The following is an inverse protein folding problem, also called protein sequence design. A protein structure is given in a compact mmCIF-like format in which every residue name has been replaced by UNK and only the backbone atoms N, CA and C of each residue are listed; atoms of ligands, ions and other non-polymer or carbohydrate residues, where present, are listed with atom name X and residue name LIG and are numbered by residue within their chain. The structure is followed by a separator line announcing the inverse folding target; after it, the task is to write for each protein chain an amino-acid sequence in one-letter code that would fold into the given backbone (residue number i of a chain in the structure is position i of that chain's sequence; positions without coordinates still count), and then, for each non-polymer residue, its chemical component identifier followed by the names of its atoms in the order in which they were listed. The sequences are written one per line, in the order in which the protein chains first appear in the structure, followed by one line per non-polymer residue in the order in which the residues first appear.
data_IF_492071003882
#
_entry.id   IF_492071003882
#
_cell.length_a   1.000
_cell.length_b   1.000
_cell.length_c   1.000
_cell.angle_alpha   90.00
_cell.angle_beta   90.00
_cell.angle_gamma   90.00
#
_symmetry.space_group_name_H-M   'P 1'
#
loop_
_entity.id
_entity.type
_entity.pdbx_description
1 polymer ?
#
# COMPACT_ATOMS: atom_id res chain seq x y z
N UNK A 1 45.18 -40.33 20.38
CA UNK A 1 44.49 -39.45 21.54
C UNK A 1 43.37 -39.04 20.95
N UNK A 2 42.14 -39.20 21.28
CA UNK A 2 41.11 -38.91 21.93
C UNK A 2 40.51 -37.82 22.93
N UNK A 3 40.15 -36.66 22.53
CA UNK A 3 38.86 -36.32 23.38
C UNK A 3 38.62 -35.31 22.83
N UNK A 4 36.98 -34.82 22.84
CA UNK A 4 35.99 -33.69 22.18
C UNK A 4 35.84 -33.06 22.98
N UNK A 5 34.78 -31.48 22.03
CA UNK A 5 33.85 -31.08 22.79
C UNK A 5 33.07 -30.49 21.69
N UNK A 6 32.11 -31.54 21.35
CA UNK A 6 30.94 -30.15 20.47
C UNK A 6 29.86 -30.27 21.69
N UNK A 7 29.23 -28.92 21.27
CA UNK A 7 27.51 -28.82 21.47
C UNK A 7 27.72 -27.70 21.66
N UNK A 8 26.59 -27.09 20.75
CA UNK A 8 26.14 -25.40 20.77
C UNK A 8 24.40 -25.82 20.42
N UNK A 9 23.88 -26.14 20.80
CA UNK A 9 22.28 -25.59 21.33
C UNK A 9 21.61 -25.78 19.63
N UNK A 10 20.87 -26.88 19.68
CA UNK A 10 19.39 -26.60 18.52
C UNK A 10 18.64 -25.64 19.22
N UNK A 11 17.89 -24.83 18.66
CA UNK A 11 16.62 -24.17 19.05
C UNK A 11 15.89 -24.36 18.30
N UNK A 12 14.91 -24.99 18.24
CA UNK A 12 13.72 -25.34 17.95
C UNK A 12 12.73 -24.07 16.81
N UNK A 13 12.57 -24.65 15.83
CA UNK A 13 11.75 -24.45 15.04
C UNK A 13 10.61 -24.40 15.62
N UNK A 14 9.67 -23.36 15.56
CA UNK A 14 8.41 -23.17 15.80
C UNK A 14 7.56 -21.90 15.44
N UNK A 15 6.80 -22.10 14.27
CA UNK A 15 5.50 -21.42 13.83
C UNK A 15 5.90 -20.08 13.37
N UNK A 16 5.84 -20.31 11.93
CA UNK A 16 4.45 -19.11 10.84
C UNK A 16 3.70 -19.62 10.07
N UNK A 17 2.26 -20.15 10.80
CA UNK A 17 1.22 -20.48 10.27
C UNK A 17 0.76 -19.81 9.15
N UNK A 18 0.79 -20.46 7.77
CA UNK A 18 0.08 -19.75 6.45
C UNK A 18 -1.49 -19.97 6.89
N UNK A 19 -1.35 -18.58 6.93
CA UNK A 19 -3.01 -17.84 6.91
C UNK A 19 -3.68 -17.88 5.43
N UNK A 20 -4.42 -19.18 5.64
CA UNK A 20 -5.49 -19.18 4.12
C UNK A 20 -6.27 -18.12 4.25
N UNK A 21 -6.79 -17.12 3.34
CA UNK A 21 -7.69 -16.33 3.71
C UNK A 21 -8.59 -16.59 2.80
N UNK A 22 -9.92 -17.26 3.27
CA UNK A 22 -10.94 -17.94 2.84
C UNK A 22 -11.83 -16.44 2.62
N UNK A 23 -12.31 -16.33 1.36
CA UNK A 23 -12.83 -14.78 1.08
C UNK A 23 -14.52 -15.68 0.94
N UNK A 24 -15.16 -15.33 1.90
CA UNK A 24 -16.75 -16.06 1.74
C UNK A 24 -17.72 -14.65 1.14
N UNK A 25 -18.19 -14.93 0.38
CA UNK A 25 -19.30 -13.66 0.10
C UNK A 25 -20.79 -14.26 0.32
N UNK A 26 -21.08 -13.58 1.45
CA UNK A 26 -22.47 -13.69 1.77
C UNK A 26 -23.65 -13.33 0.31
N UNK A 27 -24.16 -13.62 0.00
CA UNK A 27 -25.33 -12.97 -0.55
C UNK A 27 -26.63 -12.84 0.10
N UNK A 28 -27.19 -11.91 0.40
CA UNK A 28 -28.18 -11.84 1.33
C UNK A 28 -29.42 -12.19 0.14
N UNK A 29 -30.08 -12.68 0.02
CA UNK A 29 -31.99 -12.96 -0.51
C UNK A 29 -32.54 -12.53 0.66
N UNK A 30 -32.99 -11.58 0.61
CA UNK A 30 -34.30 -11.27 1.42
C UNK A 30 -35.76 -11.59 0.38
N UNK A 31 -36.05 -12.50 0.97
CA UNK A 31 -37.24 -13.23 0.25
C UNK A 31 -37.91 -13.36 2.20
N UNK A 32 -39.60 -12.79 1.83
CA UNK A 32 -40.59 -13.12 3.41
C UNK A 32 -41.41 -13.78 3.13
N UNK A 33 -41.66 -14.31 3.98
CA UNK A 33 -43.23 -14.91 4.45
C UNK A 33 -43.34 -16.67 4.09
N UNK A 34 -43.51 -17.33 5.20
CA UNK A 34 -44.66 -17.82 5.85
C UNK A 34 -44.10 -18.97 7.15
N UNK A 35 -44.82 -18.99 8.14
CA UNK A 35 -45.15 -19.76 9.06
C UNK A 35 -44.31 -20.55 10.23
N UNK A 36 -44.83 -19.86 11.51
CA UNK A 36 -44.95 -20.68 12.94
C UNK A 36 -43.37 -20.85 13.62
N UNK A 37 -43.54 -20.15 14.49
CA UNK A 37 -43.49 -20.68 16.33
C UNK A 37 -41.98 -21.18 16.37
N UNK A 38 -40.97 -20.08 17.33
CA UNK A 38 -40.26 -20.67 18.27
C UNK A 38 -39.29 -19.52 18.74
N UNK A 39 -39.14 -18.72 19.62
CA UNK A 39 -37.96 -17.97 20.06
C UNK A 39 -36.78 -18.73 20.70
N UNK A 40 -35.66 -18.87 19.43
CA UNK A 40 -34.39 -19.19 19.65
C UNK A 40 -34.00 -17.85 19.60
N UNK A 41 -33.06 -17.39 21.09
CA UNK A 41 -32.51 -16.59 21.32
C UNK A 41 -31.22 -16.59 20.18
N UNK A 42 -31.31 -16.28 19.12
CA UNK A 42 -29.44 -16.15 18.68
C UNK A 42 -28.83 -15.25 18.87
N UNK A 43 -27.98 -15.70 19.73
CA UNK A 43 -27.06 -14.67 20.60
C UNK A 43 -25.66 -14.88 18.88
N UNK A 44 -26.20 -13.71 18.15
CA UNK A 44 -25.07 -13.59 17.14
C UNK A 44 -23.67 -13.46 18.41
N UNK A 45 -22.80 -14.85 18.18
CA UNK A 45 -21.30 -14.51 18.43
C UNK A 45 -20.38 -13.58 16.94
N UNK A 46 -20.62 -12.46 17.81
CA UNK A 46 -19.33 -11.38 16.86
C UNK A 46 -18.14 -12.25 17.34
N UNK A 47 -17.44 -13.03 15.94
CA UNK A 47 -16.30 -13.73 15.94
C UNK A 47 -15.00 -12.04 15.82
N UNK A 48 -14.57 -11.65 17.25
CA UNK A 48 -13.96 -10.99 17.44
C UNK A 48 -12.72 -11.64 16.56
N UNK A 49 -12.21 -11.13 15.25
CA UNK A 49 -10.96 -10.93 14.64
C UNK A 49 -9.95 -10.61 15.66
N UNK A 50 -8.82 -11.50 15.37
CA UNK A 50 -7.37 -11.15 16.17
C UNK A 50 -7.21 -9.60 15.76
N UNK A 51 -7.04 -8.56 17.10
CA UNK A 51 -6.43 -7.93 17.14
C UNK A 51 -4.81 -8.02 17.05
N UNK A 52 -4.17 -7.89 15.56
CA UNK A 52 -2.75 -7.42 16.21
C UNK A 52 -2.26 -6.55 17.35
N UNK A 53 -1.34 -6.67 17.95
CA UNK A 53 -0.71 -6.10 18.75
C UNK A 53 -0.46 -4.40 18.33
N UNK A 54 -1.09 -3.14 19.08
CA UNK A 54 -0.81 -2.24 18.30
C UNK A 54 0.12 -1.64 19.04
N UNK A 55 1.10 -1.43 17.79
CA UNK A 55 2.31 -0.80 17.67
C UNK A 55 2.48 0.97 18.09
N UNK A 56 2.71 1.25 19.65
CA UNK A 56 1.83 3.01 20.55
C UNK A 56 2.53 3.74 19.39
N UNK A 57 3.54 3.42 18.66
CA UNK A 57 4.18 4.78 17.55
C UNK A 57 3.82 4.21 16.08
N UNK A 58 3.13 3.58 15.71
CA UNK A 58 3.23 3.11 14.53
C UNK A 58 1.90 3.93 13.99
N UNK A 59 2.08 4.17 12.41
CA UNK A 59 0.84 5.18 11.91
C UNK A 59 -0.50 3.91 11.91
N UNK A 60 -1.79 4.60 12.00
CA UNK A 60 -2.61 3.45 12.47
C UNK A 60 -3.26 3.57 11.04
N UNK A 61 -3.79 2.51 10.36
CA UNK A 61 -5.14 2.44 9.06
C UNK A 61 -6.18 3.37 9.40
N UNK A 62 -6.60 2.56 10.64
CA UNK A 62 -8.08 3.10 11.26
C UNK A 62 -8.18 3.95 11.78
N UNK A 63 -7.10 4.70 12.01
CA UNK A 63 -7.08 6.91 12.04
C UNK A 63 -6.94 7.50 11.06
N UNK A 64 -6.80 6.82 10.27
CA UNK A 64 -6.78 7.94 8.87
C UNK A 64 -8.24 8.17 8.52
N UNK A 65 -8.06 9.83 8.26
CA UNK A 65 -9.31 10.45 7.78
C UNK A 65 -8.51 11.13 6.10
N UNK A 66 -9.22 11.08 5.08
CA UNK A 66 -8.91 11.54 3.71
C UNK A 66 -9.61 12.44 3.44
N UNK A 67 -8.83 13.56 2.32
CA UNK A 67 -9.55 14.62 1.30
C UNK A 67 -8.82 14.31 -0.02
N UNK A 68 -10.05 14.73 -0.54
CA UNK A 68 -9.66 14.81 -1.78
C UNK A 68 -9.21 16.04 -2.12
N UNK A 69 -7.76 15.91 -3.48
CA UNK A 69 -6.66 16.55 -3.41
C UNK A 69 -6.71 16.73 -5.02
N UNK A 70 -6.26 17.96 -5.80
CA UNK A 70 -6.33 18.09 -6.85
C UNK A 70 -4.97 18.76 -7.50
N UNK A 71 -4.27 17.72 -8.65
CA UNK A 71 -3.12 18.27 -9.16
C UNK A 71 -2.42 18.15 -10.15
N UNK A 72 -1.79 18.20 -10.87
CA UNK A 72 -1.44 17.84 -12.06
C UNK A 72 -1.27 18.78 -13.00
N UNK A 73 -1.32 19.04 -14.30
CA UNK A 73 -1.88 20.79 -14.82
C UNK A 73 -3.20 20.95 -15.19
N UNK A 74 -3.36 22.69 -15.41
CA UNK A 74 -4.71 23.17 -15.48
C UNK A 74 -5.35 22.49 -16.54
N UNK A 75 -4.46 21.68 -17.83
CA UNK A 75 -5.45 20.92 -18.54
C UNK A 75 -5.19 19.16 -18.54
N UNK A 76 -4.54 19.08 -17.82
CA UNK A 76 -4.76 17.32 -17.20
C UNK A 76 -5.12 17.15 -15.79
N UNK A 77 -5.82 18.03 -15.25
CA UNK A 77 -5.90 17.59 -13.74
C UNK A 77 -6.35 16.34 -13.29
N UNK A 78 -5.49 15.60 -12.39
CA UNK A 78 -5.61 14.68 -11.61
C UNK A 78 -5.88 14.80 -10.11
N UNK A 79 -7.25 13.87 -9.67
CA UNK A 79 -7.33 13.97 -8.07
C UNK A 79 -6.95 12.41 -7.60
N UNK A 80 -6.85 12.85 -6.21
CA UNK A 80 -7.15 11.44 -5.15
C UNK A 80 -7.06 12.08 -4.36
N UNK A 81 -7.28 10.91 -3.31
CA UNK A 81 -7.95 11.29 -1.87
C UNK A 81 -6.51 10.88 -0.97
N UNK A 82 -6.18 12.15 -0.09
CA UNK A 82 -4.95 11.98 0.48
C UNK A 82 -5.03 12.15 2.15
N UNK A 83 -4.60 11.56 2.77
CA UNK A 83 -4.91 11.34 4.37
C UNK A 83 -4.58 13.15 4.85
N UNK A 84 -6.15 13.24 5.71
CA UNK A 84 -6.05 14.66 6.10
C UNK A 84 -5.37 14.61 7.13
N UNK A 85 -4.81 16.05 7.00
CA UNK A 85 -3.85 16.79 7.49
C UNK A 85 -2.64 16.68 7.22
N UNK A 86 -1.94 15.86 6.38
CA UNK A 86 -0.86 15.76 5.25
C UNK A 86 -0.56 17.22 4.46
N UNK A 87 0.29 17.91 5.07
CA UNK A 87 0.69 19.02 3.84
C UNK A 87 1.35 18.66 2.82
N UNK A 88 0.89 19.44 1.37
CA UNK A 88 1.80 19.54 0.36
C UNK A 88 3.30 20.00 0.56
N UNK A 89 4.39 19.78 0.21
CA UNK A 89 5.36 20.10 0.01
C UNK A 89 5.82 20.42 -1.21
N UNK A 90 5.30 20.05 -2.11
CA UNK A 90 6.05 20.25 -3.80
C UNK A 90 4.01 20.15 -4.47
N UNK A 91 4.04 20.52 -5.32
CA UNK A 91 2.57 20.55 -6.46
C UNK A 91 2.69 20.31 -8.10
N UNK A 92 1.97 20.17 -8.31
CA UNK A 92 2.19 20.48 -9.96
C UNK A 92 2.05 19.03 -10.60
N UNK A 93 2.79 18.64 -11.18
CA UNK A 93 2.74 17.06 -11.76
C UNK A 93 3.36 16.07 -10.69
N UNK A 94 4.30 16.52 -10.16
CA UNK A 94 4.90 15.72 -8.86
C UNK A 94 4.59 16.07 -7.23
N UNK A 95 3.12 16.09 -6.94
CA UNK A 95 2.69 16.51 -5.62
C UNK A 95 3.32 15.61 -4.68
N UNK A 96 3.63 16.28 -3.35
CA UNK A 96 4.05 15.69 -2.20
C UNK A 96 3.90 15.75 -0.89
N UNK A 97 2.61 15.01 -0.58
CA UNK A 97 2.18 15.10 0.33
C UNK A 97 2.61 14.52 2.00
N UNK A 98 3.66 15.20 3.04
CA UNK A 98 4.11 14.33 3.98
C UNK A 98 3.39 15.12 5.58
N UNK A 99 3.19 14.21 6.73
CA UNK A 99 2.50 14.19 7.78
C UNK A 99 3.13 14.91 8.53
N UNK A 100 2.62 15.52 9.53
CA UNK A 100 3.19 16.67 10.53
C UNK A 100 4.72 15.95 10.93
N UNK A 101 4.41 14.85 11.56
CA UNK A 101 6.28 14.28 11.83
C UNK A 101 7.11 14.65 10.98
N UNK A 102 6.67 14.92 9.83
CA UNK A 102 7.95 14.22 8.35
C UNK A 102 8.14 12.35 8.43
N UNK A 103 7.41 11.92 8.82
CA UNK A 103 7.85 10.32 8.94
C UNK A 103 7.50 9.64 7.14
N UNK A 104 5.85 9.70 7.40
CA UNK A 104 5.33 9.25 6.23
C UNK A 104 4.95 10.23 5.74
N UNK A 105 4.95 9.58 3.96
CA UNK A 105 4.82 10.78 3.12
C UNK A 105 3.94 10.28 2.09
N UNK A 106 3.24 10.66 0.76
CA UNK A 106 2.72 9.67 -0.14
C UNK A 106 2.80 11.03 -1.48
N UNK A 107 3.35 10.92 -2.61
CA UNK A 107 3.81 11.11 -3.62
C UNK A 107 3.02 10.91 -4.86
N UNK A 108 2.65 11.60 -5.82
CA UNK A 108 2.15 11.20 -7.66
C UNK A 108 3.17 11.93 -8.48
N UNK A 109 3.79 11.00 -9.35
CA UNK A 109 3.97 11.62 -10.57
C UNK A 109 3.05 11.07 -11.67
N UNK A 110 2.38 12.65 -12.23
CA UNK A 110 0.84 12.17 -12.97
C UNK A 110 1.94 12.48 -14.88
N UNK A 111 3.11 12.52 -14.82
CA UNK A 111 4.01 12.92 -16.76
C UNK A 111 3.42 11.47 -16.89
N UNK A 112 3.79 10.57 -16.64
CA UNK A 112 3.38 9.14 -17.10
C UNK A 112 4.74 8.55 -17.79
N UNK A 113 4.32 7.18 -18.22
CA UNK A 113 5.09 7.05 -19.17
C UNK A 113 5.09 5.66 -20.70
N UNK A 114 5.34 5.99 -21.45
CA UNK A 114 5.24 4.43 -22.33
C UNK A 114 5.27 3.45 -22.06
N UNK A 115 6.29 3.24 -20.83
CA UNK A 115 6.09 1.66 -20.64
C UNK A 115 5.25 1.12 -19.94
N UNK A 116 5.13 0.49 -19.25
CA UNK A 116 4.05 -0.71 -18.94
C UNK A 116 3.93 -0.42 -17.50
N UNK A 117 3.19 -0.89 -16.16
CA UNK A 117 3.84 -0.59 -15.00
C UNK A 117 4.39 -1.80 -14.93
N UNK A 118 4.77 -3.37 -15.50
CA UNK A 118 5.51 -3.92 -14.60
C UNK A 118 7.03 -3.59 -15.29
N UNK A 119 7.23 -3.27 -16.46
CA UNK A 119 8.86 -2.44 -16.98
C UNK A 119 9.00 -1.29 -16.22
N UNK A 120 8.01 -0.61 -15.49
CA UNK A 120 8.63 0.09 -14.37
C UNK A 120 8.63 -0.06 -13.25
N UNK A 121 8.12 -0.84 -12.33
CA UNK A 121 8.68 -1.91 -11.48
C UNK A 121 10.36 -2.28 -11.97
N UNK A 122 10.28 -3.07 -12.67
CA UNK A 122 11.69 -3.31 -12.88
C UNK A 122 12.83 -2.73 -12.94
N UNK A 123 12.69 -1.08 -13.67
CA UNK A 123 13.45 -0.17 -13.96
C UNK A 123 13.61 0.35 -12.52
N UNK A 124 12.53 0.32 -11.78
CA UNK A 124 12.42 1.33 -10.51
C UNK A 124 13.77 0.65 -9.47
N UNK A 125 13.26 -1.07 -9.51
CA UNK A 125 14.01 -1.56 -8.69
C UNK A 125 15.74 -1.68 -8.83
N UNK A 126 16.04 -1.28 -10.25
CA UNK A 126 17.17 -1.04 -10.37
C UNK A 126 17.80 -0.17 -10.28
N UNK A 127 17.17 1.63 -9.87
CA UNK A 127 17.14 2.89 -10.17
C UNK A 127 17.51 3.09 -8.73
N UNK A 128 17.02 2.05 -7.73
CA UNK A 128 16.93 2.07 -6.37
C UNK A 128 18.90 2.17 -5.91
N UNK A 129 19.77 3.15 -5.96
CA UNK A 129 21.07 3.56 -5.16
C UNK A 129 20.60 3.47 -3.62
N UNK A 130 20.03 2.61 -2.44
CA UNK A 130 20.48 2.88 -1.25
C UNK A 130 20.63 1.83 -0.45
N UNK A 131 21.74 2.10 0.47
CA UNK A 131 21.99 1.01 1.64
C UNK A 131 20.91 -0.18 2.16
N UNK A 132 21.55 -1.12 2.03
CA UNK A 132 20.60 -2.61 2.38
C UNK A 132 19.50 -2.51 1.92
N UNK A 133 19.34 -2.21 0.37
CA UNK A 133 18.32 -2.42 0.03
C UNK A 133 17.21 -4.16 -0.46
N UNK A 134 16.38 -4.09 0.17
CA UNK A 134 15.71 -5.56 -0.06
C UNK A 134 14.44 -4.91 -0.75
N UNK A 135 13.92 -5.88 -1.83
CA UNK A 135 12.67 -5.87 -2.55
C UNK A 135 11.90 -6.78 -1.93
N UNK A 136 10.12 -6.84 -1.28
CA UNK A 136 9.97 -7.85 -0.69
C UNK A 136 8.79 -8.10 -2.15
N UNK A 137 7.99 -7.00 -2.91
CA UNK A 137 7.16 -7.56 -3.86
C UNK A 137 7.34 -6.87 -5.24
N UNK A 138 6.97 -7.38 -6.29
CA UNK A 138 6.83 -7.10 -7.40
C UNK A 138 5.56 -7.20 -8.26
N UNK A 139 4.82 -7.16 -7.55
CA UNK A 139 3.24 -7.90 -8.24
C UNK A 139 2.52 -6.88 -8.56
N UNK A 140 1.59 -7.41 -9.66
CA UNK A 140 0.50 -6.41 -10.26
C UNK A 140 0.95 -4.97 -10.36
N UNK A 141 2.23 -4.24 -11.07
CA UNK A 141 2.91 -2.69 -11.16
C UNK A 141 2.71 -2.35 -9.95
N UNK A 142 3.21 -3.04 -8.66
CA UNK A 142 3.40 -2.61 -7.46
C UNK A 142 4.29 -3.00 -7.31
N UNK A 143 5.95 -2.18 -6.51
CA UNK A 143 7.10 -2.54 -6.19
C UNK A 143 7.12 -2.24 -4.61
N UNK A 144 7.24 -2.95 -3.62
CA UNK A 144 7.13 -3.24 -2.12
C UNK A 144 9.26 -3.37 -2.22
N UNK A 145 9.62 -2.62 -0.67
CA UNK A 145 10.58 -2.36 -0.50
C UNK A 145 11.60 -1.70 0.59
N UNK A 146 12.17 -1.90 1.32
CA UNK A 146 13.01 -1.30 2.21
C UNK A 146 14.44 -1.33 1.64
N UNK A 147 14.47 -0.37 3.00
CA UNK A 147 16.38 0.17 3.04
C UNK A 147 16.72 0.73 3.89
N UNK A 148 17.79 1.33 4.22
CA UNK A 148 18.37 2.21 5.27
C UNK A 148 19.07 3.59 4.74
N UNK A 149 18.24 4.47 5.43
CA UNK A 149 18.81 5.75 4.84
C UNK A 149 19.32 6.10 5.62
N UNK A 150 20.68 7.13 5.48
CA UNK A 150 21.96 7.28 5.93
C UNK A 150 21.67 8.69 7.33
N UNK A 151 20.10 9.21 7.39
CA UNK A 151 20.26 10.12 8.49
C UNK A 151 18.56 9.55 8.93
N UNK A 152 17.94 8.97 8.37
CA UNK A 152 16.34 8.68 8.81
C UNK A 152 16.12 7.51 9.22
N UNK A 153 17.41 6.51 9.39
CA UNK A 153 17.29 4.91 9.55
C UNK A 153 16.67 3.70 8.71
N UNK A 154 16.20 2.98 8.78
CA UNK A 154 15.00 2.06 8.28
C UNK A 154 13.90 2.44 7.88
N UNK A 155 13.84 2.23 6.69
CA UNK A 155 13.03 2.94 5.89
C UNK A 155 11.96 2.38 5.10
N UNK A 156 10.74 2.30 4.33
CA UNK A 156 10.22 1.59 3.26
C UNK A 156 9.32 2.43 2.41
N UNK A 157 9.61 2.02 1.27
CA UNK A 157 8.61 2.16 -0.25
C UNK A 157 7.62 1.52 -0.83
N UNK A 158 6.91 1.78 -1.27
CA UNK A 158 5.68 1.41 -2.03
C UNK A 158 5.10 2.62 -3.14
N UNK A 159 5.66 1.66 -4.52
CA UNK A 159 5.63 2.21 -5.64
C UNK A 159 4.44 1.45 -6.40
N UNK A 160 3.75 2.01 -7.00
CA UNK A 160 2.53 1.69 -8.30
C UNK A 160 2.68 2.28 -9.33
N UNK A 161 2.39 1.51 -10.52
CA UNK A 161 2.33 2.39 -11.38
C UNK A 161 1.20 1.78 -11.97
N UNK A 162 0.40 2.74 -12.44
CA UNK A 162 -1.33 2.63 -12.98
C UNK A 162 -1.46 3.10 -14.26
N UNK A 163 -1.94 2.05 -15.49
CA UNK A 163 -1.84 2.39 -16.91
C UNK A 163 -3.45 3.10 -16.95
N UNK A 164 -3.82 3.89 -17.70
CA UNK A 164 -4.91 4.24 -18.26
C UNK A 164 -5.90 3.13 -18.91
N UNK A 165 -6.93 3.02 -18.65
CA UNK A 165 -7.96 1.95 -18.89
C UNK A 165 -6.98 1.02 -20.68
N UNK A 166 -7.03 0.38 -20.22
CA UNK A 166 -6.35 -0.90 -21.03
C UNK A 166 -4.77 -0.86 -21.77
N UNK A 167 -4.43 0.36 -21.71
CA UNK A 167 -3.17 0.94 -22.18
C UNK A 167 -1.60 0.24 -21.77
N UNK A 168 -1.15 0.00 -22.73
CA UNK A 168 0.22 -0.33 -22.43
C UNK A 168 1.40 0.61 -21.90
N UNK A 169 0.69 1.96 -21.65
CA UNK A 169 2.05 2.53 -21.20
C UNK A 169 1.29 3.54 -19.84
N UNK A 170 2.38 3.71 -18.92
CA UNK A 170 1.91 3.93 -17.62
C UNK A 170 1.46 5.40 -17.39
N UNK A 171 -0.27 5.96 -17.52
CA UNK A 171 -0.58 7.19 -16.64
C UNK A 171 0.26 7.79 -15.49
N UNK A 172 0.45 6.86 -14.20
CA UNK A 172 0.57 8.14 -12.97
C UNK A 172 1.56 6.54 -12.29
N UNK A 173 2.33 7.42 -11.17
CA UNK A 173 3.06 6.85 -10.34
C UNK A 173 2.30 6.93 -8.93
N UNK A 174 2.27 6.52 -8.09
CA UNK A 174 1.69 6.67 -6.56
C UNK A 174 2.88 5.98 -5.55
N UNK A 175 3.24 6.85 -4.62
CA UNK A 175 4.44 6.34 -3.93
C UNK A 175 4.04 6.93 -2.71
N UNK A 176 4.38 5.60 -1.85
CA UNK A 176 4.10 5.71 -0.24
C UNK A 176 5.21 5.34 0.48
N UNK A 177 5.50 6.28 0.94
CA UNK A 177 7.13 5.67 2.33
C UNK A 177 6.94 6.33 3.60
N UNK A 178 7.51 5.21 4.57
CA UNK A 178 7.48 5.45 5.77
C UNK A 178 8.46 4.70 6.85
N UNK A 179 8.04 4.13 7.33
CA UNK A 179 8.75 2.95 8.29
C UNK A 179 8.37 1.62 8.01
N UNK A 180 9.25 0.70 7.97
CA UNK A 180 8.81 -0.92 8.19
C UNK A 180 7.96 -0.87 9.15
N UNK A 181 7.82 -0.64 10.21
CA UNK A 181 6.92 -1.08 10.86
C UNK A 181 5.73 -0.49 10.92
N UNK A 182 5.09 0.63 9.52
CA UNK A 182 4.28 1.15 9.75
C UNK A 182 3.29 0.05 8.35
N UNK A 183 4.01 -0.07 7.46
CA UNK A 183 3.48 -1.45 6.63
C UNK A 183 1.95 -1.41 6.60
N UNK A 184 1.30 -1.99 7.24
CA UNK A 184 -0.26 -2.17 6.97
C UNK A 184 -0.74 -0.77 7.28
N UNK A 185 -0.43 0.33 7.39
CA UNK A 185 -1.07 1.48 7.30
C UNK A 185 -0.54 2.51 5.44
N UNK A 186 0.69 2.04 5.87
CA UNK A 186 1.15 2.47 4.39
C UNK A 186 0.84 1.93 2.89
N UNK A 187 0.20 0.60 2.77
CA UNK A 187 -1.00 -0.16 1.96
C UNK A 187 -1.75 0.23 2.16
N UNK A 188 -2.22 0.37 3.22
CA UNK A 188 -3.84 1.19 3.24
C UNK A 188 -4.01 2.78 2.73
N UNK A 189 -2.86 3.31 2.88
CA UNK A 189 -2.68 5.27 1.96
C UNK A 189 -2.36 4.70 0.80
N UNK A 190 -1.40 4.09 0.55
CA UNK A 190 -1.66 3.62 -1.08
C UNK A 190 -3.06 2.47 -2.04
N UNK A 191 -3.19 2.03 -1.47
CA UNK A 191 -4.58 1.46 -1.47
C UNK A 191 -5.65 2.33 -1.96
N UNK A 192 -5.96 2.99 -0.98
CA UNK A 192 -7.02 3.97 -0.84
C UNK A 192 -6.85 4.99 -1.83
N UNK A 193 -5.43 5.96 -2.06
CA UNK A 193 -5.06 6.34 -3.10
C UNK A 193 -5.38 6.03 -4.41
N UNK A 194 -5.02 4.77 -5.06
CA UNK A 194 -5.46 3.89 -5.89
C UNK A 194 -6.37 4.32 -6.34
N UNK A 195 -7.82 3.82 -5.14
CA UNK A 195 -9.31 3.66 -5.33
C UNK A 195 -9.82 4.65 -5.78
N UNK A 196 -9.49 6.11 -5.06
CA UNK A 196 -10.06 7.07 -5.45
C UNK A 196 -9.71 8.19 -5.94
N UNK A 197 -8.45 7.60 -7.29
CA UNK A 197 -7.73 8.16 -8.36
C UNK A 197 -8.64 8.65 -9.63
N UNK A 198 -9.00 9.99 -10.30
CA UNK A 198 -9.64 10.07 -11.17
C UNK A 198 -8.21 11.07 -12.01
N UNK A 199 -8.31 10.14 -13.14
CA UNK A 199 -7.39 10.59 -14.31
C UNK A 199 -8.09 11.44 -15.27
N UNK A 200 -7.63 12.32 -15.82
CA UNK A 200 -8.65 12.95 -17.12
C UNK A 200 -8.61 11.89 -18.01
N UNK A 201 -9.64 12.22 -18.81
CA UNK A 201 -10.18 11.91 -19.91
C UNK A 201 -9.20 11.32 -21.16
N UNK A 202 -8.26 10.43 -21.73
CA UNK A 202 -7.39 10.18 -22.56
C UNK A 202 -7.53 11.09 -23.85
N UNK A 203 -6.72 12.27 -23.86
CA UNK A 203 -6.79 12.79 -25.41
C UNK A 203 -5.03 12.99 -26.32
N UNK A 204 -5.08 11.42 -26.31
CA UNK A 204 -4.08 11.11 -27.20
C UNK A 204 -3.02 10.91 -26.58
N UNK A 205 -1.79 9.82 -27.22
CA UNK A 205 -0.63 9.53 -26.13
C UNK A 205 0.85 10.25 -26.54
N UNK A 206 1.14 11.42 -25.92
CA UNK A 206 2.33 12.63 -25.76
C UNK A 206 3.22 12.03 -25.04
N UNK A 207 3.24 11.34 -24.32
CA UNK A 207 3.85 10.67 -23.38
C UNK A 207 5.34 10.10 -23.55
N UNK A 208 6.33 10.70 -22.41
CA UNK A 208 7.59 10.40 -22.75
C UNK A 208 7.81 8.58 -22.81
N UNK A 209 9.10 8.21 -23.45
CA UNK A 209 10.14 7.38 -23.41
C UNK A 209 10.60 6.62 -22.43
#
# INVERSE_FOLDING_TARGET
MLTPRHQALLMTLAGMTVGVAVFGTVLAINGNLTGDDTPAAGIVKTQTTPSTPACTDCLQASSLQYVLQTFGTDNEPVSAEVPAGWTSTQDGTRPRFIDPTGVWQIRFDTRGSKRSPEEQVDNRARSIDEQDLKVISREDGTLIYTYVDKTRGPRMGLSRWIAPDGGEGTAIEITVGGRPKDEAALRAVLEHATQTLQLPPSQGDTRPS
#
